data_IF_961462400645
#
_entry.id   IF_961462400645
#
_cell.length_a   1.000
_cell.length_b   1.000
_cell.length_c   1.000
_cell.angle_alpha   90.00
_cell.angle_beta   90.00
_cell.angle_gamma   90.00
#
_symmetry.space_group_name_H-M   'P 1'
#
loop_
_entity.id
_entity.type
_entity.pdbx_description
1 polymer ?
#
# COMPACT_ATOMS: atom_id res chain seq x y z
N UNK A 1 -5.75 6.99 17.29
CA UNK A 1 -6.16 5.88 17.02
C UNK A 1 -4.82 4.90 16.68
N UNK A 2 -4.48 3.82 17.26
CA UNK A 2 -3.38 2.67 17.29
C UNK A 2 -2.79 2.41 15.93
N UNK A 3 -2.10 2.17 15.49
CA UNK A 3 -1.66 1.22 13.96
C UNK A 3 -2.24 0.28 14.27
N UNK A 4 -2.30 -0.70 15.34
CA UNK A 4 -3.20 -2.15 15.14
C UNK A 4 -4.39 -1.36 15.36
N UNK A 5 -5.26 -0.63 15.64
CA UNK A 5 -6.83 -0.67 15.24
C UNK A 5 -6.67 -0.11 13.91
N UNK A 6 -6.11 0.22 13.11
CA UNK A 6 -5.97 0.47 11.26
C UNK A 6 -6.20 -0.38 11.03
N UNK A 7 -4.97 -1.46 11.23
CA UNK A 7 -4.80 -2.55 10.55
C UNK A 7 -6.22 -3.37 10.70
N UNK A 8 -6.51 -3.61 11.95
CA UNK A 8 -8.23 -4.55 11.99
C UNK A 8 -9.44 -3.44 11.31
N UNK A 9 -9.77 -2.10 11.50
CA UNK A 9 -10.50 -1.54 10.80
C UNK A 9 -10.76 -1.64 8.79
N UNK A 10 -9.26 -2.14 8.91
CA UNK A 10 -9.49 -1.81 7.29
C UNK A 10 -8.58 -3.40 6.99
N UNK A 11 -8.84 -4.65 7.88
CA UNK A 11 -8.83 -6.11 7.46
C UNK A 11 -7.66 -6.35 6.86
N UNK A 12 -6.33 -5.40 7.18
CA UNK A 12 -4.96 -5.35 6.71
C UNK A 12 -3.89 -5.99 8.07
N UNK A 13 -2.96 -6.81 7.44
CA UNK A 13 -2.32 -7.53 8.95
C UNK A 13 -1.50 -6.53 8.93
N UNK A 14 -0.96 -6.11 10.42
CA UNK A 14 -0.09 -5.22 10.80
C UNK A 14 1.15 -5.33 10.19
N UNK A 15 1.69 -6.79 9.74
CA UNK A 15 3.06 -6.64 9.34
C UNK A 15 3.26 -6.41 7.55
N UNK A 16 1.45 -6.21 7.35
CA UNK A 16 1.47 -5.54 5.69
C UNK A 16 1.72 -3.77 6.29
N UNK A 17 0.96 -3.42 7.09
CA UNK A 17 0.62 -1.99 7.35
C UNK A 17 2.50 -1.74 7.21
N UNK A 18 3.32 -2.27 8.73
CA UNK A 18 4.52 -2.19 8.31
C UNK A 18 5.27 -1.92 7.08
N UNK A 19 5.00 -3.01 6.21
CA UNK A 19 5.80 -3.19 4.83
C UNK A 19 5.38 -2.03 4.05
N UNK A 20 4.16 -1.65 4.02
CA UNK A 20 3.66 -0.77 3.04
C UNK A 20 3.82 0.81 3.61
N UNK A 21 4.46 0.75 4.89
CA UNK A 21 4.87 1.76 5.46
C UNK A 21 5.60 2.25 4.96
N UNK A 22 7.23 1.53 4.39
CA UNK A 22 8.50 1.61 4.34
C UNK A 22 9.09 1.93 4.62
N UNK A 23 8.50 2.13 6.42
CA UNK A 23 9.71 2.42 7.62
C UNK A 23 9.93 1.15 8.32
N UNK A 24 10.64 0.74 9.28
CA UNK A 24 11.36 0.37 10.19
C UNK A 24 10.15 0.32 11.39
N UNK A 25 10.02 -0.99 11.73
CA UNK A 25 8.80 -0.82 13.00
C UNK A 25 8.88 0.25 14.19
N UNK A 26 9.84 0.59 14.82
CA UNK A 26 10.39 1.68 15.65
C UNK A 26 9.80 3.30 15.18
N UNK A 27 10.16 3.22 13.79
CA UNK A 27 9.87 4.53 13.43
C UNK A 27 8.89 4.58 12.55
N UNK A 28 7.65 3.65 12.82
CA UNK A 28 6.82 3.93 12.14
C UNK A 28 5.83 3.90 13.47
N UNK A 29 5.98 3.86 14.70
CA UNK A 29 5.21 3.46 15.85
C UNK A 29 5.52 5.03 16.23
N UNK A 30 6.39 5.08 16.17
CA UNK A 30 7.06 6.75 16.87
C UNK A 30 6.65 8.03 16.00
N UNK A 31 6.55 7.59 14.86
CA UNK A 31 5.84 8.79 13.57
C UNK A 31 4.29 8.46 13.48
N UNK A 32 3.44 7.51 13.62
CA UNK A 32 2.25 6.86 14.28
C UNK A 32 1.64 7.41 15.61
N UNK A 33 2.31 8.08 16.48
CA UNK A 33 2.01 9.13 17.70
C UNK A 33 1.81 10.38 17.30
N UNK A 34 2.38 10.98 16.52
CA UNK A 34 2.37 12.46 15.94
C UNK A 34 1.35 12.44 14.55
N UNK A 35 0.58 13.06 15.24
CA UNK A 35 -0.79 13.34 14.36
C UNK A 35 -0.10 14.10 12.68
N UNK A 36 0.77 14.47 12.51
CA UNK A 36 1.34 15.32 11.17
C UNK A 36 1.86 14.08 10.30
N UNK A 37 2.67 13.01 11.28
CA UNK A 37 3.35 12.16 10.54
C UNK A 37 2.34 11.06 10.25
N UNK A 38 1.63 10.68 11.63
CA UNK A 38 0.34 9.75 11.19
C UNK A 38 -0.68 9.59 10.14
N UNK A 39 -0.72 11.04 9.24
CA UNK A 39 -1.66 10.70 8.92
C UNK A 39 -0.67 10.54 7.41
N UNK A 40 0.17 11.32 6.53
CA UNK A 40 1.20 10.89 5.62
C UNK A 40 1.15 9.74 5.39
N UNK A 41 1.56 8.60 6.50
CA UNK A 41 1.50 7.14 6.59
C UNK A 41 0.68 6.47 6.25
N UNK A 42 -0.83 7.25 6.62
CA UNK A 42 -2.20 6.37 6.67
C UNK A 42 -2.06 6.57 4.89
N UNK A 43 -2.26 7.69 4.38
CA UNK A 43 -2.09 7.83 2.76
C UNK A 43 -1.48 7.00 2.26
N UNK A 44 -0.04 6.71 3.10
CA UNK A 44 1.08 5.85 1.86
C UNK A 44 0.48 4.78 2.04
N UNK A 45 0.18 4.01 3.58
CA UNK A 45 -0.48 2.58 3.44
C UNK A 45 -1.77 1.83 2.56
N UNK A 46 -2.53 3.10 2.35
CA UNK A 46 -3.97 3.25 1.22
C UNK A 46 -3.62 2.75 0.18
N UNK A 47 -2.97 4.33 0.01
CA UNK A 47 -2.29 4.19 -1.66
C UNK A 47 -1.69 2.71 -2.03
N UNK A 48 -0.38 2.27 -0.58
CA UNK A 48 -0.08 1.00 -1.30
C UNK A 48 -0.81 -0.10 -1.57
N UNK A 49 -1.89 -0.58 -0.46
CA UNK A 49 -3.16 -1.23 -0.38
C UNK A 49 -3.90 -1.23 -1.60
N UNK A 50 -4.52 -0.26 -2.33
CA UNK A 50 -4.90 0.06 -3.10
C UNK A 50 -4.04 -0.32 -4.74
N UNK A 51 -3.27 0.23 -4.86
CA UNK A 51 -2.23 -0.16 -5.67
C UNK A 51 -1.73 -1.67 -5.67
N UNK A 52 -2.11 -2.25 -4.54
CA UNK A 52 -2.08 -4.09 -4.53
C UNK A 52 -3.29 -4.61 -5.31
N UNK A 53 -4.34 -4.40 -5.02
CA UNK A 53 -5.46 -4.77 -6.11
C UNK A 53 -5.12 -4.66 -7.33
N UNK A 54 -5.01 -3.84 -8.28
CA UNK A 54 -4.14 -3.38 -9.30
C UNK A 54 -3.04 -4.23 -9.81
N UNK A 55 -1.88 -4.12 -8.57
CA UNK A 55 -1.35 -4.99 -9.35
C UNK A 55 -1.10 -6.47 -9.05
N UNK A 56 -2.24 -7.43 -8.44
CA UNK A 56 -3.14 -8.56 -8.88
C UNK A 56 -3.84 -8.35 -10.46
N UNK A 57 -3.88 -7.31 -11.03
CA UNK A 57 -3.95 -7.38 -12.56
C UNK A 57 -2.66 -7.45 -13.08
N UNK A 58 -1.77 -7.36 -13.17
CA UNK A 58 -0.73 -7.67 -13.48
C UNK A 58 -0.28 -9.28 -13.38
N UNK A 59 -0.96 -10.33 -12.65
CA UNK A 59 -1.36 -11.75 -12.72
C UNK A 59 -2.49 -12.18 -13.58
N UNK A 60 -3.32 -11.31 -13.96
CA UNK A 60 -4.07 -11.69 -14.85
C UNK A 60 -3.70 -11.71 -16.37
N UNK A 61 -3.68 -12.72 -17.23
CA UNK A 61 -2.75 -12.72 -18.14
C UNK A 61 -3.65 -12.28 -19.72
N UNK A 62 -4.73 -11.79 -19.14
CA UNK A 62 -5.67 -11.03 -19.87
C UNK A 62 -5.25 -9.11 -20.17
N UNK A 63 -4.88 -9.17 -18.71
CA UNK A 63 -4.61 -7.36 -18.40
C UNK A 63 -2.81 -7.33 -19.00
N UNK A 64 -2.42 -8.28 -18.62
CA UNK A 64 -0.82 -8.67 -19.33
C UNK A 64 -0.72 -8.03 -20.63
N UNK A 65 -1.45 -9.15 -21.49
CA UNK A 65 -1.54 -8.43 -22.99
C UNK A 65 -2.14 -6.81 -23.14
N UNK A 66 -2.95 -6.53 -22.84
CA UNK A 66 -3.26 -5.20 -23.04
C UNK A 66 -2.60 -4.27 -22.66
N UNK A 67 -1.81 -4.23 -21.65
CA UNK A 67 -0.46 -3.06 -20.97
C UNK A 67 0.52 -3.91 -21.99
N UNK A 68 1.09 -4.75 -22.47
CA UNK A 68 2.11 -5.08 -23.64
C UNK A 68 1.63 -3.88 -24.56
N UNK A 69 0.09 -4.56 -25.21
CA UNK A 69 -0.14 -3.75 -26.40
C UNK A 69 -0.22 -2.76 -26.54
N UNK A 70 0.06 -1.55 -25.65
CA UNK A 70 -0.41 -0.18 -25.28
C UNK A 70 1.28 0.45 -25.49
N UNK A 71 1.79 -0.61 -24.52
CA UNK A 71 3.09 -0.39 -24.56
C UNK A 71 4.00 -0.13 -26.08
N UNK A 72 3.21 -1.39 -26.58
CA UNK A 72 4.15 -1.53 -27.99
C UNK A 72 3.61 -0.38 -29.31
N UNK A 73 2.65 0.27 -29.05
CA UNK A 73 2.16 1.26 -29.68
C UNK A 73 2.92 2.75 -29.73
N UNK A 74 3.59 2.83 -28.84
CA UNK A 74 4.52 3.77 -28.48
C UNK A 74 5.64 4.03 -28.88
N UNK A 75 6.23 3.17 -30.11
CA UNK A 75 7.94 2.77 -30.62
C UNK A 75 7.54 3.00 -31.83
#
# INVERSE_FOLDING_TARGET
MKASEFAKRHHIKLTEVIRMSGFGRSTLFNWWNDPKTRTRTIVIILGCAEAKKYTRVFHDDETKKIIDSVMSVER
#
